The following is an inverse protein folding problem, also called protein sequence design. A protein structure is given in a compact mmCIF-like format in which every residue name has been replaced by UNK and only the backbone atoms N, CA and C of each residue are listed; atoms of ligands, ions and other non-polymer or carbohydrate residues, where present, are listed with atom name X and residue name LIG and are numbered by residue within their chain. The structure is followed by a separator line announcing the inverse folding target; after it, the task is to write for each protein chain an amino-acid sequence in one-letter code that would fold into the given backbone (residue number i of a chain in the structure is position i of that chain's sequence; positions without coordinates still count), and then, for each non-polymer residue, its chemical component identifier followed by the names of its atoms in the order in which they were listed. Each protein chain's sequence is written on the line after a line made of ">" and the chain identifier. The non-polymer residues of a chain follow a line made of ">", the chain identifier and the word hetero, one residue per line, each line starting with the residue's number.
data_IF_575388036981
#
_entry.id   IF_575388036981
#
_cell.length_a   1.000
_cell.length_b   1.000
_cell.length_c   1.000
_cell.angle_alpha   90.00
_cell.angle_beta   90.00
_cell.angle_gamma   90.00
#
_symmetry.space_group_name_H-M   'P 1'
#
loop_
_entity.id
_entity.type
_entity.pdbx_description
1 polymer ?
#
# COMPACT_ATOMS: atom_id res chain seq x y z
N UNK A 1 26.76 -8.72 15.32
CA UNK A 1 27.32 -9.21 14.27
C UNK A 1 26.42 -9.25 13.27
N UNK A 2 27.24 -9.26 11.89
CA UNK A 2 26.61 -9.67 10.73
C UNK A 2 27.73 -10.42 9.82
N UNK A 3 27.26 -11.01 9.16
CA UNK A 3 27.88 -11.59 7.45
C UNK A 3 27.02 -12.02 6.12
N UNK A 4 27.94 -12.69 5.46
CA UNK A 4 27.13 -13.57 3.88
C UNK A 4 26.71 -14.68 4.75
N UNK A 5 26.01 -14.89 3.72
CA UNK A 5 25.23 -16.08 4.03
C UNK A 5 24.46 -16.98 2.70
N UNK A 6 24.18 -18.52 2.78
CA UNK A 6 24.09 -19.15 1.62
C UNK A 6 22.24 -19.34 1.60
N UNK A 7 21.60 -19.11 3.30
CA UNK A 7 20.27 -19.25 3.62
C UNK A 7 19.66 -18.28 4.04
N UNK A 8 18.31 -18.29 4.49
CA UNK A 8 17.69 -17.78 5.80
C UNK A 8 17.44 -18.78 6.92
N UNK A 9 18.54 -17.90 7.77
CA UNK A 9 18.41 -18.41 9.00
C UNK A 9 16.96 -18.77 9.36
N UNK A 10 16.74 -19.81 10.36
CA UNK A 10 15.28 -19.51 10.85
C UNK A 10 15.87 -19.66 12.44
N UNK A 11 15.13 -18.69 12.81
CA UNK A 11 15.31 -18.22 14.47
C UNK A 11 15.05 -19.24 15.24
N UNK A 12 14.11 -20.16 15.20
CA UNK A 12 13.76 -21.30 15.83
C UNK A 12 14.22 -22.44 16.54
N UNK A 13 15.78 -22.06 15.43
CA UNK A 13 17.24 -23.39 15.38
C UNK A 13 17.99 -22.80 15.83
N UNK A 14 17.97 -21.53 16.44
CA UNK A 14 19.12 -20.71 16.62
C UNK A 14 19.56 -21.58 18.34
N UNK A 15 21.28 -21.91 18.10
CA UNK A 15 21.49 -22.24 19.19
C UNK A 15 23.00 -21.55 19.78
N UNK A 16 23.05 -21.22 20.89
CA UNK A 16 24.01 -20.50 21.52
C UNK A 16 25.03 -21.26 22.64
N UNK A 17 26.07 -22.04 22.40
CA UNK A 17 26.45 -22.86 23.08
C UNK A 17 28.59 -22.36 23.39
N UNK A 18 28.72 -23.09 24.43
CA UNK A 18 30.11 -22.81 24.74
C UNK A 18 30.41 -21.24 25.37
N UNK A 19 29.63 -20.33 25.85
CA UNK A 19 29.72 -18.87 26.41
C UNK A 19 30.55 -19.00 27.48
N UNK A 20 31.70 -18.17 26.87
CA UNK A 20 32.49 -17.29 27.92
C UNK A 20 32.05 -16.34 28.50
N UNK A 21 32.61 -16.05 29.95
CA UNK A 21 32.21 -14.67 30.87
C UNK A 21 33.34 -14.88 31.35
N UNK A 22 33.39 -12.83 30.62
CA UNK A 22 34.35 -12.48 31.76
C UNK A 22 34.19 -11.42 32.88
N UNK A 23 34.39 -11.34 33.95
CA UNK A 23 34.54 -10.68 35.45
C UNK A 23 34.05 -8.70 35.03
N UNK A 24 32.74 -7.97 35.55
CA UNK A 24 32.67 -7.22 34.98
C UNK A 24 33.18 -5.88 36.03
N UNK A 25 34.09 -5.05 35.88
CA UNK A 25 34.37 -4.01 37.16
C UNK A 25 33.15 -3.07 37.38
N UNK A 26 33.60 -2.99 38.11
CA UNK A 26 32.42 -1.38 39.20
C UNK A 26 32.00 -0.23 38.29
N UNK A 27 33.24 -0.01 37.84
CA UNK A 27 33.52 1.06 35.96
C UNK A 27 33.00 1.06 35.31
N UNK A 28 32.79 -0.11 34.81
CA UNK A 28 31.96 -0.33 33.60
C UNK A 28 30.65 -0.57 33.86
N UNK A 29 30.01 -0.96 34.90
CA UNK A 29 28.61 -0.80 35.30
C UNK A 29 27.90 0.75 35.62
N UNK A 30 28.78 1.31 35.70
CA UNK A 30 28.34 2.60 36.13
C UNK A 30 27.56 3.71 35.23
N UNK A 31 27.35 3.77 33.97
CA UNK A 31 26.98 3.66 32.73
C UNK A 31 25.60 2.64 32.34
N UNK A 32 25.23 1.64 33.16
CA UNK A 32 24.13 0.63 32.58
C UNK A 32 23.01 0.37 33.90
N UNK A 33 22.06 0.49 33.44
CA UNK A 33 21.16 -0.19 34.76
C UNK A 33 20.95 -1.00 34.38
N UNK A 34 20.93 -1.84 36.09
CA UNK A 34 21.70 -3.01 36.67
C UNK A 34 20.31 -3.61 36.38
N UNK A 35 19.12 -3.08 36.53
CA UNK A 35 17.67 -3.68 36.36
C UNK A 35 17.42 -4.33 34.50
N UNK A 36 18.67 -3.24 33.89
CA UNK A 36 17.80 -3.86 32.07
C UNK A 36 18.74 -5.01 31.78
N UNK A 37 19.47 -5.41 33.21
CA UNK A 37 21.06 -6.37 32.73
C UNK A 37 19.62 -7.99 32.13
N UNK A 38 19.55 -8.54 31.18
CA UNK A 38 18.63 -9.78 31.67
C UNK A 38 19.12 -11.08 32.27
N UNK A 39 18.63 -11.35 33.21
CA UNK A 39 19.27 -12.82 33.76
C UNK A 39 19.76 -13.97 33.25
N UNK A 40 19.10 -14.35 32.04
CA UNK A 40 19.55 -15.30 30.60
C UNK A 40 20.31 -14.41 29.69
N UNK A 41 20.73 -14.99 29.17
CA UNK A 41 21.48 -14.44 27.63
C UNK A 41 20.82 -14.49 27.04
N UNK A 42 20.11 -13.44 25.89
CA UNK A 42 19.46 -13.14 24.94
C UNK A 42 19.96 -13.17 23.89
N UNK A 43 19.47 -14.27 22.67
CA UNK A 43 19.96 -13.83 21.51
C UNK A 43 18.47 -14.10 20.59
N UNK A 44 19.07 -13.21 19.65
CA UNK A 44 17.62 -13.32 18.25
C UNK A 44 18.96 -13.35 17.24
N UNK A 45 18.47 -14.25 15.85
CA UNK A 45 19.17 -13.91 14.62
C UNK A 45 17.79 -13.71 13.41
N UNK A 46 18.23 -12.74 12.84
CA UNK A 46 17.58 -12.59 11.70
C UNK A 46 18.17 -12.59 10.32
N UNK A 47 17.62 -13.02 8.81
CA UNK A 47 18.38 -12.95 7.71
C UNK A 47 17.66 -12.07 7.03
N UNK A 48 18.26 -11.14 5.98
CA UNK A 48 17.97 -10.23 4.85
C UNK A 48 18.29 -10.20 3.97
N UNK A 49 17.97 -10.42 2.83
CA UNK A 49 18.40 -9.94 1.46
C UNK A 49 18.63 -8.99 0.54
N UNK A 50 19.91 -8.61 0.37
CA UNK A 50 20.13 -7.22 -0.44
C UNK A 50 20.60 -7.67 -1.72
N UNK A 51 20.12 -7.23 -2.46
CA UNK A 51 20.70 -7.45 -3.64
C UNK A 51 20.51 -9.02 -4.24
N UNK A 52 21.30 -9.42 -4.23
CA UNK A 52 21.66 -10.91 -4.86
C UNK A 52 22.31 -12.09 -4.00
N UNK A 53 22.41 -11.19 -2.39
CA UNK A 53 23.35 -11.80 -1.32
C UNK A 53 22.40 -12.08 0.13
N UNK A 54 22.13 -12.94 0.39
CA UNK A 54 21.56 -12.77 2.25
C UNK A 54 22.49 -12.34 2.81
N UNK A 55 22.69 -11.59 4.28
CA UNK A 55 22.96 -11.74 5.26
C UNK A 55 22.43 -11.94 6.47
N UNK A 56 23.12 -12.90 7.11
CA UNK A 56 22.20 -12.93 8.35
C UNK A 56 23.19 -12.35 9.87
N UNK A 57 21.91 -11.67 10.87
CA UNK A 57 22.53 -11.03 11.47
C UNK A 57 22.29 -11.73 13.16
N UNK A 58 22.96 -11.56 13.76
CA UNK A 58 22.87 -11.99 15.32
C UNK A 58 23.09 -11.02 16.48
N UNK A 59 21.56 -10.49 16.36
CA UNK A 59 21.95 -9.91 18.09
C UNK A 59 22.07 -10.44 19.31
N UNK A 60 22.99 -10.01 20.36
CA UNK A 60 23.09 -11.12 21.66
C UNK A 60 23.01 -9.75 22.92
N UNK A 61 22.55 -10.28 23.62
CA UNK A 61 23.13 -9.44 24.87
C UNK A 61 24.18 -9.34 25.64
N UNK A 62 25.01 -8.08 25.59
CA UNK A 62 26.35 -8.23 26.16
C UNK A 62 26.69 -9.06 27.24
N UNK A 63 25.77 -8.36 28.22
CA UNK A 63 25.72 -8.52 29.72
C UNK A 63 25.03 -8.96 30.34
N UNK A 64 24.95 -9.82 31.26
CA UNK A 64 24.26 -11.08 31.85
C UNK A 64 24.05 -11.00 33.30
N UNK A 65 22.92 -11.18 34.12
CA UNK A 65 23.11 -11.27 35.69
C UNK A 65 22.85 -12.89 35.55
N UNK A 66 24.02 -13.41 35.58
CA UNK A 66 23.60 -15.02 36.36
C UNK A 66 23.82 -14.84 38.04
N UNK A 67 22.80 -15.34 38.71
CA UNK A 67 22.57 -15.50 40.00
C UNK A 67 23.42 -14.19 40.99
N UNK A 68 22.93 -13.05 40.19
CA UNK A 68 22.98 -11.14 41.16
C UNK A 68 24.71 -11.35 40.92
N UNK A 69 25.38 -12.00 39.94
CA UNK A 69 26.65 -11.40 39.22
C UNK A 69 26.66 -11.22 37.78
N UNK A 70 26.92 -10.25 37.42
CA UNK A 70 26.80 -9.30 35.89
C UNK A 70 28.36 -9.73 35.47
N UNK A 71 27.68 -10.62 34.39
CA UNK A 71 29.16 -11.06 33.96
C UNK A 71 29.32 -10.35 32.17
N UNK A 72 30.26 -10.34 31.21
CA UNK A 72 30.36 -9.37 30.21
C UNK A 72 30.39 -11.29 29.34
N UNK A 73 29.92 -11.03 28.15
CA UNK A 73 30.10 -12.34 27.43
C UNK A 73 31.48 -12.30 26.54
N UNK A 74 32.15 -13.25 26.21
CA UNK A 74 33.68 -12.63 25.86
C UNK A 74 33.35 -13.29 24.55
N UNK A 75 33.20 -14.76 24.41
CA UNK A 75 33.26 -15.58 23.46
C UNK A 75 32.02 -16.92 23.44
N UNK A 76 31.55 -16.74 22.01
CA UNK A 76 30.57 -18.31 22.22
C UNK A 76 30.72 -18.60 20.81
N UNK A 77 29.67 -19.40 20.48
CA UNK A 77 29.73 -20.24 19.26
C UNK A 77 28.23 -20.46 18.94
N UNK A 78 27.89 -20.76 18.01
CA UNK A 78 26.62 -20.25 16.89
C UNK A 78 26.12 -21.87 16.14
N UNK A 79 25.04 -22.08 15.76
CA UNK A 79 24.58 -22.95 15.88
C UNK A 79 23.05 -22.69 15.11
N UNK A 80 22.76 -22.58 13.57
CA UNK A 80 20.94 -23.12 13.57
C UNK A 80 20.90 -23.48 11.88
N UNK A 81 19.89 -23.78 11.85
CA UNK A 81 19.77 -24.25 10.52
C UNK A 81 18.66 -23.33 9.52
N UNK A 82 18.88 -23.42 8.46
CA UNK A 82 18.28 -22.59 7.00
C UNK A 82 17.11 -23.00 7.21
N UNK A 83 15.69 -21.74 6.92
CA UNK A 83 14.63 -22.80 6.72
C UNK A 83 14.58 -23.96 5.65
N UNK A 84 14.26 -24.75 5.53
CA UNK A 84 13.97 -25.77 4.68
C UNK A 84 12.60 -25.35 3.83
N UNK A 85 13.89 -25.07 2.21
CA UNK A 85 12.53 -24.63 1.12
C UNK A 85 11.61 -25.73 1.31
N UNK A 86 10.48 -25.37 2.17
CA UNK A 86 9.22 -25.24 1.48
C UNK A 86 9.15 -24.81 0.46
N UNK A 87 8.91 -24.70 -1.07
CA UNK A 87 8.86 -23.91 -1.81
C UNK A 87 8.19 -22.95 -1.62
N UNK A 88 8.21 -21.86 -0.78
CA UNK A 88 7.86 -20.75 -1.22
C UNK A 88 7.93 -20.28 -2.55
N UNK A 89 7.73 -21.00 -3.81
CA UNK A 89 7.44 -20.54 -4.82
C UNK A 89 6.36 -19.31 -4.73
N UNK A 90 7.34 -18.18 -4.43
CA UNK A 90 6.79 -16.66 -5.40
C UNK A 90 6.60 -17.24 -6.82
N UNK A 91 5.20 -17.46 -6.65
CA UNK A 91 4.72 -17.37 -7.68
C UNK A 91 4.85 -16.59 -9.09
N UNK A 92 5.68 -16.04 -9.03
CA UNK A 92 6.27 -14.95 -10.19
C UNK A 92 6.34 -16.04 -11.48
N UNK A 93 4.68 -15.85 -11.77
CA UNK A 93 4.27 -16.35 -12.75
C UNK A 93 4.96 -15.53 -14.24
N UNK A 94 6.48 -15.99 -14.76
CA UNK A 94 6.76 -14.72 -15.85
C UNK A 94 5.76 -14.36 -16.77
N UNK A 95 5.34 -13.26 -16.28
CA UNK A 95 4.41 -12.68 -17.73
C UNK A 95 5.07 -13.02 -18.87
N UNK A 96 5.25 -13.90 -19.72
CA UNK A 96 5.72 -13.72 -21.60
C UNK A 96 5.20 -12.88 -21.98
N UNK A 97 4.32 -12.55 -22.00
CA UNK A 97 3.31 -11.47 -22.72
C UNK A 97 2.09 -10.65 -21.97
N UNK A 98 2.70 -9.57 -21.78
CA UNK A 98 1.21 -8.66 -21.48
C UNK A 98 0.23 -8.76 -22.28
N UNK A 99 -0.90 -8.55 -21.71
CA UNK A 99 -2.11 -8.50 -22.83
C UNK A 99 -2.15 -7.62 -23.58
N UNK A 100 -1.34 -6.10 -23.28
CA UNK A 100 -1.05 -5.28 -24.31
C UNK A 100 -0.70 -5.80 -25.91
N UNK A 101 0.38 -6.58 -25.47
CA UNK A 101 1.42 -7.27 -26.95
C UNK A 101 0.60 -7.22 -27.88
N UNK A 102 -0.96 -7.46 -28.35
CA UNK A 102 -1.32 -7.56 -29.45
C UNK A 102 -3.06 -6.63 -29.12
N UNK A 103 -3.63 -6.66 -30.57
CA UNK A 103 -4.95 -5.96 -30.80
C UNK A 103 -4.65 -4.11 -30.70
N UNK A 104 -5.71 -3.53 -30.65
CA UNK A 104 -5.65 -2.17 -30.71
C UNK A 104 -6.55 -1.74 -29.37
N UNK A 105 -5.34 -0.69 -28.85
CA UNK A 105 -5.66 -0.27 -27.15
C UNK A 105 -5.88 1.42 -27.31
N UNK A 106 -6.84 1.77 -26.58
CA UNK A 106 -7.06 2.97 -26.08
C UNK A 106 -6.70 3.67 -24.68
N UNK A 107 -6.37 4.14 -24.62
CA UNK A 107 -5.70 4.89 -23.51
C UNK A 107 -6.77 6.13 -22.84
N UNK A 108 -7.51 6.20 -21.72
CA UNK A 108 -8.18 7.17 -21.07
C UNK A 108 -8.10 7.41 -20.15
N UNK A 109 -7.92 8.59 -19.33
CA UNK A 109 -7.64 9.22 -17.95
C UNK A 109 -8.79 9.21 -16.95
N UNK A 110 -9.06 8.35 -15.67
CA UNK A 110 -9.88 8.54 -14.66
C UNK A 110 -9.82 9.54 -13.92
N UNK A 111 -10.24 10.49 -13.27
CA UNK A 111 -9.87 12.04 -12.60
C UNK A 111 -10.47 11.71 -11.23
N UNK A 112 -11.89 10.40 -10.93
CA UNK A 112 -12.76 10.54 -10.02
C UNK A 112 -12.71 9.21 -9.69
N UNK A 113 -13.02 8.61 -8.34
CA UNK A 113 -13.23 7.21 -7.97
C UNK A 113 -14.54 7.27 -7.86
N UNK A 114 -15.60 6.19 -8.64
CA UNK A 114 -16.84 5.85 -8.97
C UNK A 114 -17.12 5.33 -9.98
N UNK A 115 -18.37 5.41 -10.25
CA UNK A 115 -19.12 4.82 -11.52
C UNK A 115 -19.32 6.07 -12.59
N UNK A 116 -18.37 5.42 -13.78
CA UNK A 116 -17.92 6.43 -14.83
C UNK A 116 -18.45 5.93 -16.01
N UNK A 117 -19.38 6.47 -16.86
CA UNK A 117 -20.61 6.45 -18.18
C UNK A 117 -19.63 6.88 -19.35
N UNK A 118 -19.61 5.57 -19.98
CA UNK A 118 -18.70 5.58 -21.42
C UNK A 118 -19.69 5.48 -22.52
N UNK A 119 -20.17 6.70 -23.01
CA UNK A 119 -20.74 6.91 -24.42
C UNK A 119 -20.42 6.60 -25.71
N UNK A 120 -21.04 6.86 -26.72
CA UNK A 120 -21.01 6.38 -28.25
C UNK A 120 -20.06 7.80 -28.68
N UNK A 121 -20.03 8.53 -28.33
CA UNK A 121 -19.47 9.53 -28.68
C UNK A 121 -17.51 9.71 -27.78
N UNK A 122 -17.71 9.63 -26.63
CA UNK A 122 -16.64 9.09 -25.78
C UNK A 122 -15.74 8.12 -26.49
N UNK A 123 -16.36 7.44 -26.71
CA UNK A 123 -15.49 6.12 -27.66
C UNK A 123 -15.24 6.74 -29.24
N UNK A 124 -16.19 7.18 -30.01
CA UNK A 124 -15.46 8.17 -30.95
C UNK A 124 -14.47 9.19 -30.80
N UNK A 125 -14.12 9.72 -29.91
CA UNK A 125 -13.19 10.79 -29.04
C UNK A 125 -12.25 9.96 -28.89
N UNK A 126 -12.30 9.15 -28.54
CA UNK A 126 -10.72 7.99 -28.61
C UNK A 126 -10.13 7.49 -29.77
N UNK A 127 -10.92 7.75 -30.97
CA UNK A 127 -11.12 7.35 -32.16
C UNK A 127 -11.79 5.80 -32.43
N UNK A 128 -11.86 5.11 -31.60
CA UNK A 128 -12.73 3.85 -32.13
C UNK A 128 -13.92 4.24 -33.11
N UNK A 129 -13.92 3.26 -34.01
CA UNK A 129 -14.83 3.29 -35.24
C UNK A 129 -16.15 2.50 -34.35
N UNK A 130 -16.65 3.00 -33.83
CA UNK A 130 -17.87 2.24 -33.02
C UNK A 130 -19.18 1.58 -34.27
N UNK A 131 -19.26 1.90 -35.78
CA UNK A 131 -20.00 1.66 -36.21
C UNK A 131 -19.57 0.08 -36.46
N UNK A 132 -18.39 -0.15 -36.49
CA UNK A 132 -17.65 -1.53 -36.36
C UNK A 132 -17.28 -2.73 -35.26
N UNK A 133 -17.63 -1.82 -33.90
CA UNK A 133 -18.00 -2.57 -32.76
C UNK A 133 -19.17 -3.31 -32.37
N UNK A 134 -18.73 -4.94 -32.01
CA UNK A 134 -19.95 -5.16 -31.44
C UNK A 134 -19.36 -5.26 -29.87
N UNK A 135 -20.50 -4.39 -29.46
CA UNK A 135 -20.37 -4.25 -27.76
C UNK A 135 -20.12 -5.05 -26.70
N UNK A 136 -20.47 -6.30 -26.88
CA UNK A 136 -20.49 -7.91 -26.30
C UNK A 136 -18.69 -7.94 -26.16
N UNK A 137 -18.04 -7.62 -27.24
CA UNK A 137 -16.65 -7.54 -26.86
C UNK A 137 -15.74 -6.19 -26.49
N UNK A 138 -16.05 -5.89 -26.46
CA UNK A 138 -16.00 -4.59 -25.21
C UNK A 138 -15.00 -4.82 -23.60
N UNK A 139 -14.06 -4.42 -24.10
CA UNK A 139 -13.37 -4.71 -22.16
C UNK A 139 -12.63 -3.93 -22.15
N UNK A 140 -12.34 -4.04 -20.74
CA UNK A 140 -11.41 -2.30 -19.83
C UNK A 140 -10.79 -2.87 -19.25
N UNK A 141 -9.37 -2.53 -18.92
CA UNK A 141 -8.26 -3.02 -18.39
C UNK A 141 -7.80 -2.13 -17.47
N UNK A 142 -7.31 -2.39 -16.40
CA UNK A 142 -6.46 -1.33 -15.30
C UNK A 142 -6.45 -2.00 -14.00
N UNK A 143 -5.46 -1.15 -12.81
CA UNK A 143 -5.48 -1.48 -11.75
C UNK A 143 -6.25 -0.10 -10.66
N UNK A 144 -5.86 0.97 -11.66
CA UNK A 144 -6.77 2.21 -10.96
C UNK A 144 -5.60 3.41 -10.46
N UNK A 145 -5.57 4.25 -9.50
CA UNK A 145 -4.90 5.01 -9.42
C UNK A 145 -4.44 4.95 -7.99
N UNK A 146 -4.83 3.44 -7.34
CA UNK A 146 -4.14 3.56 -6.13
C UNK A 146 -2.81 3.04 -5.76
N UNK A 147 -2.28 3.60 -4.33
CA UNK A 147 -0.49 3.55 -4.70
C UNK A 147 -0.30 1.73 -4.51
N UNK A 148 1.03 1.34 -4.88
CA UNK A 148 1.19 -0.06 -4.79
C UNK A 148 1.17 -0.07 -2.88
N UNK A 149 0.80 -1.78 -2.68
CA UNK A 149 1.36 -2.17 -1.12
C UNK A 149 2.18 -1.99 -0.95
N UNK A 150 2.40 -1.27 0.21
CA UNK A 150 4.24 -0.98 0.81
C UNK A 150 5.07 -2.02 1.08
N UNK A 151 4.07 -2.86 1.44
CA UNK A 151 5.64 -4.41 1.47
C UNK A 151 5.42 -5.35 -0.20
N UNK A 152 6.84 -5.36 -0.85
CA UNK A 152 6.84 -5.98 -1.96
C UNK A 152 6.23 -7.84 -2.49
N UNK A 153 5.60 -8.29 -0.77
CA UNK A 153 5.27 -9.50 -0.68
C UNK A 153 3.80 -8.82 -1.55
N UNK A 154 3.51 -8.17 -1.27
CA UNK A 154 2.07 -8.12 -0.69
C UNK A 154 1.63 -7.71 -2.78
N UNK A 155 2.77 -7.55 -3.72
CA UNK A 155 2.76 -7.08 -5.01
C UNK A 155 2.93 -7.99 -5.97
N UNK A 156 2.50 -9.38 -5.36
CA UNK A 156 2.79 -10.40 -5.99
C UNK A 156 1.13 -10.82 -7.27
N UNK A 157 1.17 -10.61 -7.14
CA UNK A 157 -0.32 -10.33 -7.89
C UNK A 157 -0.90 -9.51 -9.14
N UNK A 158 0.33 -8.05 -9.07
CA UNK A 158 -0.06 -7.11 -9.94
C UNK A 158 0.82 -7.13 -10.93
N UNK A 159 1.00 -8.45 -12.07
CA UNK A 159 2.26 -8.71 -12.95
C UNK A 159 1.40 -8.02 -14.37
N UNK A 160 0.27 -7.93 -14.78
CA UNK A 160 -0.11 -7.46 -15.93
C UNK A 160 -1.44 -6.64 -15.53
N UNK A 161 -2.41 -5.95 -16.70
CA UNK A 161 -3.61 -5.20 -16.37
C UNK A 161 -5.14 -6.29 -16.16
N UNK A 162 -5.18 -6.08 -15.10
CA UNK A 162 -6.81 -7.29 -15.00
C UNK A 162 -7.79 -6.17 -15.85
N UNK A 163 -8.48 -7.29 -16.48
CA UNK A 163 -9.76 -7.04 -16.62
C UNK A 163 -10.78 -6.71 -15.78
N UNK A 164 -11.18 -5.54 -15.83
CA UNK A 164 -12.35 -4.90 -15.44
C UNK A 164 -13.60 -5.53 -15.37
N UNK A 165 -14.92 -6.02 -14.43
CA UNK A 165 -15.78 -6.11 -15.19
C UNK A 165 -16.69 -5.04 -15.37
N UNK A 166 -17.40 -5.07 -16.34
CA UNK A 166 -18.42 -3.67 -16.84
C UNK A 166 -19.52 -3.82 -17.28
N UNK A 167 -20.87 -2.90 -16.94
CA UNK A 167 -22.32 -3.29 -17.35
C UNK A 167 -22.18 -2.34 -18.68
N UNK A 168 -22.40 -3.23 -19.89
CA UNK A 168 -23.14 -3.06 -21.10
C UNK A 168 -24.69 -2.80 -21.03
N UNK A 169 -24.96 -1.60 -21.69
CA UNK A 169 -26.61 -1.40 -21.38
C UNK A 169 -26.81 -0.88 -23.48
N UNK A 170 -27.77 -1.69 -23.94
CA UNK A 170 -27.79 -1.23 -25.41
C UNK A 170 -27.19 -2.84 -26.52
N UNK A 171 -26.34 -4.00 -25.54
CA UNK A 171 -25.43 -4.73 -26.13
C UNK A 171 -26.03 -5.76 -27.09
N UNK A 172 -27.27 -5.86 -27.01
CA UNK A 172 -28.03 -7.20 -27.21
C UNK A 172 -27.88 -7.33 -28.65
N UNK A 173 -28.29 -6.58 -29.52
CA UNK A 173 -28.28 -6.21 -30.90
C UNK A 173 -27.24 -6.65 -31.35
N UNK A 174 -25.77 -6.14 -30.99
CA UNK A 174 -24.20 -6.53 -31.30
C UNK A 174 -23.93 -5.32 -32.91
N UNK A 175 -24.66 -4.30 -32.15
CA UNK A 175 -24.65 -2.82 -32.50
C UNK A 175 -24.23 -1.50 -31.46
N UNK A 176 -23.56 -0.49 -31.60
CA UNK A 176 -23.27 -0.05 -30.36
C UNK A 176 -23.76 1.40 -30.97
N UNK A 177 -24.97 1.46 -30.53
CA UNK A 177 -25.49 2.75 -30.71
C UNK A 177 -25.45 4.09 -30.17
N UNK A 178 -26.05 4.69 -30.38
CA UNK A 178 -26.13 6.47 -29.72
C UNK A 178 -26.89 6.46 -28.42
N UNK A 179 -27.83 5.51 -27.91
CA UNK A 179 -28.34 4.88 -26.57
C UNK A 179 -27.54 3.90 -25.78
N UNK A 180 -26.74 3.27 -26.76
CA UNK A 180 -26.05 2.93 -26.03
C UNK A 180 -24.57 3.37 -24.99
N UNK A 181 -24.98 2.31 -23.69
CA UNK A 181 -23.77 3.22 -22.93
C UNK A 181 -23.04 1.99 -22.26
N UNK A 182 -21.68 2.06 -21.99
CA UNK A 182 -20.98 1.31 -20.96
C UNK A 182 -20.62 1.99 -19.43
N UNK A 183 -21.23 1.67 -18.19
CA UNK A 183 -20.53 1.56 -16.66
C UNK A 183 -19.79 0.90 -16.21
N UNK A 184 -18.54 1.83 -16.33
CA UNK A 184 -17.45 1.06 -14.77
C UNK A 184 -17.16 1.60 -14.22
N UNK A 185 -16.54 0.81 -12.71
CA UNK A 185 -15.67 1.64 -11.72
C UNK A 185 -14.41 1.84 -11.67
N UNK A 186 -14.92 2.95 -12.32
CA UNK A 186 -12.98 3.81 -11.90
C UNK A 186 -12.44 4.08 -10.66
N UNK A 187 -11.19 3.70 -10.43
CA UNK A 187 -10.96 4.25 -9.17
C UNK A 187 -10.07 5.37 -9.45
N UNK A 188 -9.67 6.36 -9.58
CA UNK A 188 -8.73 7.64 -9.41
C UNK A 188 -6.95 7.46 -8.39
N UNK A 189 -6.51 8.62 -8.48
CA UNK A 189 -5.17 8.71 -7.71
C UNK A 189 -5.78 9.41 -6.04
N UNK A 190 -7.01 9.75 -5.93
CA UNK A 190 -7.67 10.63 -4.92
C UNK A 190 -8.39 9.13 -4.07
N UNK A 191 -8.66 9.44 -2.79
CA UNK A 191 -9.01 8.48 -1.63
C UNK A 191 -8.45 7.86 -0.87
N UNK A 192 -8.77 7.73 0.29
CA UNK A 192 -8.23 7.04 1.78
C UNK A 192 -7.55 5.93 1.65
N UNK A 193 -6.29 5.72 1.51
CA UNK A 193 -5.35 4.51 1.77
C UNK A 193 -4.84 4.52 3.01
N UNK A 194 -5.58 3.53 4.31
CA UNK A 194 -5.47 3.22 5.35
C UNK A 194 -3.63 2.78 5.23
N UNK A 195 -3.46 1.98 4.54
CA UNK A 195 -2.05 1.52 4.87
C UNK A 195 -1.02 2.82 4.68
N UNK A 196 -0.97 3.56 3.85
CA UNK A 196 0.29 4.55 3.78
C UNK A 196 -0.68 6.09 4.60
N UNK A 197 -1.65 5.98 5.00
CA UNK A 197 -2.43 7.06 5.47
C UNK A 197 -2.25 8.76 4.70
N UNK A 198 -2.71 8.06 3.69
CA UNK A 198 -2.74 9.41 2.46
C UNK A 198 -4.17 9.19 1.76
N UNK A 199 -4.99 10.44 0.98
CA UNK A 199 -5.93 10.39 0.51
C UNK A 199 -5.13 10.63 -0.75
N UNK A 200 -4.02 10.88 -1.58
CA UNK A 200 -3.50 10.88 -2.74
C UNK A 200 -2.42 9.64 -3.06
N UNK A 201 -1.71 9.52 -4.20
CA UNK A 201 -1.21 8.74 -4.76
C UNK A 201 -0.03 9.82 -4.70
N UNK A 202 1.41 9.33 -3.56
CA UNK A 202 2.58 10.21 -3.84
C UNK A 202 2.96 10.22 -5.12
N UNK A 203 2.64 8.94 -6.11
CA UNK A 203 3.45 8.52 -7.11
C UNK A 203 3.02 8.81 -8.70
N UNK A 204 1.58 9.09 -8.90
CA UNK A 204 1.05 9.74 -9.77
C UNK A 204 -0.21 10.52 -9.23
N UNK A 205 -0.63 11.79 -10.60
CA UNK A 205 -1.40 12.45 -10.50
C UNK A 205 -2.63 12.06 -10.94
N UNK A 206 -2.08 10.90 -12.03
CA UNK A 206 -3.15 10.57 -13.17
C UNK A 206 -3.74 8.71 -13.07
N UNK A 207 -4.44 8.52 -13.23
CA UNK A 207 -5.29 6.98 -13.12
C UNK A 207 -5.77 6.64 -14.81
N UNK A 208 -5.07 5.60 -14.96
CA UNK A 208 -5.12 5.53 -16.53
C UNK A 208 -6.00 4.20 -16.52
N UNK A 209 -6.82 4.01 -17.47
CA UNK A 209 -7.58 2.86 -17.83
C UNK A 209 -7.42 2.57 -19.46
N UNK A 210 -7.53 1.14 -19.74
CA UNK A 210 -7.07 1.09 -21.08
C UNK A 210 -8.36 0.48 -21.77
N UNK A 211 -9.10 0.59 -22.70
CA UNK A 211 -10.35 -0.15 -23.55
C UNK A 211 -9.73 -1.10 -24.89
N UNK A 212 -10.07 -1.97 -25.11
CA UNK A 212 -10.33 -2.80 -26.19
C UNK A 212 -11.31 -3.31 -26.82
N UNK A 213 -11.48 -3.71 -28.10
CA UNK A 213 -12.56 -4.46 -28.64
C UNK A 213 -12.22 -5.48 -29.25
N UNK A 214 -13.35 -6.52 -29.63
CA UNK A 214 -12.94 -7.75 -30.84
C UNK A 214 -12.61 -9.14 -29.73
N UNK A 215 -12.44 -10.31 -30.46
CA UNK A 215 -12.38 -11.68 -30.15
C UNK A 215 -13.60 -11.50 -28.75
N UNK A 216 -13.14 -12.79 -27.61
CA UNK A 216 -13.89 -13.28 -26.83
C UNK A 216 -14.87 -12.14 -26.28
N UNK A 217 -15.91 -12.35 -25.46
CA UNK A 217 -16.59 -11.33 -25.08
C UNK A 217 -16.17 -11.01 -23.55
N UNK A 218 -16.07 -9.47 -23.33
CA UNK A 218 -15.59 -8.94 -21.88
C UNK A 218 -16.36 -9.50 -20.84
N UNK A 219 -15.54 -9.34 -19.78
CA UNK A 219 -16.05 -9.45 -17.87
C UNK A 219 -17.80 -8.49 -17.90
N UNK A 220 -18.30 -8.80 -17.51
CA UNK A 220 -19.99 -8.25 -17.51
C UNK A 220 -19.85 -8.46 -15.38
N UNK A 221 -20.55 -7.34 -15.31
CA UNK A 221 -20.81 -6.96 -13.75
C UNK A 221 -21.92 -8.31 -13.42
N UNK A 222 -22.15 -9.20 -12.63
CA UNK A 222 -23.05 -9.88 -12.58
C UNK A 222 -24.39 -9.26 -11.45
N UNK A 223 -25.49 -9.35 -12.08
CA UNK A 223 -26.41 -8.49 -10.70
C UNK A 223 -26.64 -9.67 -9.64
N UNK A 224 -26.39 -8.63 -8.42
CA UNK A 224 -27.00 -9.22 -7.19
C UNK A 224 -28.26 -9.34 -7.13
N UNK A 225 -28.93 -10.47 -6.56
CA UNK A 225 -29.76 -11.40 -5.82
C UNK A 225 -30.28 -10.10 -5.09
N UNK A 226 -31.63 -9.44 -5.08
CA UNK A 226 -32.29 -8.26 -3.80
C UNK A 226 -32.22 -9.01 -3.02
N UNK A 227 -32.08 -8.83 -1.80
CA UNK A 227 -32.26 -9.19 -0.47
C UNK A 227 -33.80 -9.21 -0.17
N UNK A 228 -34.34 -10.61 0.13
CA UNK A 228 -35.73 -11.21 0.41
C UNK A 228 -36.07 -10.48 1.70
N UNK A 229 -36.79 -9.51 1.64
CA UNK A 229 -37.63 -8.66 2.80
C UNK A 229 -37.20 -7.44 3.46
N UNK A 230 -37.93 -7.19 4.33
CA UNK A 230 -38.32 -5.24 4.11
C UNK A 230 -36.42 -5.20 5.03
N UNK A 231 -35.91 -4.14 4.35
CA UNK A 231 -34.35 -3.61 5.22
C UNK A 231 -34.69 -2.36 5.48
N UNK A 232 -34.40 -1.91 6.77
CA UNK A 232 -33.93 -0.90 7.41
C UNK A 232 -33.64 0.05 6.14
N UNK A 233 -34.24 1.52 6.00
CA UNK A 233 -34.36 1.91 5.50
C UNK A 233 -33.01 3.33 6.12
N UNK A 234 -32.26 3.07 5.35
CA UNK A 234 -30.98 4.00 5.54
C UNK A 234 -31.25 5.51 5.19
N UNK A 235 -30.98 6.29 6.22
CA UNK A 235 -31.68 7.70 5.96
C UNK A 235 -30.52 8.70 6.20
N UNK A 236 -29.19 8.46 6.58
CA UNK A 236 -27.76 9.00 6.79
C UNK A 236 -26.68 7.92 6.50
N UNK A 237 -25.78 8.99 6.68
CA UNK A 237 -24.27 7.92 5.87
C UNK A 237 -23.13 8.97 6.55
N UNK A 238 -22.07 8.44 6.91
CA UNK A 238 -21.08 9.32 7.03
C UNK A 238 -20.15 9.79 5.72
N UNK A 239 -20.01 11.57 5.51
CA UNK A 239 -18.80 11.86 4.67
C UNK A 239 -17.93 12.40 4.70
N UNK A 240 -16.82 12.43 4.00
CA UNK A 240 -15.73 13.28 4.55
C UNK A 240 -15.20 14.12 3.05
N UNK A 241 -14.49 14.41 3.41
CA UNK A 241 -13.41 15.57 2.86
C UNK A 241 -12.18 15.42 3.30
N UNK A 242 -11.30 16.33 2.87
CA UNK A 242 -9.70 16.17 2.62
C UNK A 242 -9.02 17.79 2.03
N UNK A 243 -8.06 18.15 2.66
CA UNK A 243 -7.26 18.33 2.18
C UNK A 243 -5.96 18.33 2.28
N UNK A 244 -5.18 17.48 1.58
CA UNK A 244 -3.71 16.67 1.15
C UNK A 244 -2.93 17.44 0.06
N UNK A 245 -1.58 18.10 0.70
CA UNK A 245 -0.81 18.46 -0.46
C UNK A 245 1.06 18.20 0.21
N UNK A 246 1.46 17.27 -0.68
CA UNK A 246 2.29 16.56 -0.51
C UNK A 246 3.53 17.20 -1.24
N UNK A 247 4.02 18.76 -0.94
CA UNK A 247 4.80 19.28 -1.16
C UNK A 247 6.56 19.52 -1.03
N UNK A 248 6.64 18.87 0.60
CA UNK A 248 7.45 19.29 1.18
C UNK A 248 8.20 17.90 2.57
N UNK A 249 9.09 17.44 2.46
CA UNK A 249 9.64 16.34 3.33
C UNK A 249 10.48 17.01 4.31
N UNK A 250 9.89 17.20 6.08
CA UNK A 250 10.73 18.14 6.69
C UNK A 250 12.72 17.49 6.51
N UNK A 251 12.52 16.28 7.20
CA UNK A 251 14.07 15.59 6.93
C UNK A 251 14.43 14.71 5.88
N UNK A 252 14.03 15.25 4.31
CA UNK A 252 14.03 14.47 2.92
C UNK A 252 14.26 12.97 3.50
N UNK A 253 13.97 12.32 4.04
CA UNK A 253 13.91 11.34 4.17
C UNK A 253 12.25 10.55 4.56
N UNK A 254 12.27 9.45 4.51
CA UNK A 254 10.80 8.34 5.32
C UNK A 254 9.55 8.99 4.04
N UNK A 255 8.45 8.85 4.47
CA UNK A 255 7.22 8.78 3.31
C UNK A 255 6.50 9.54 3.63
N UNK A 256 6.70 10.50 4.67
CA UNK A 256 5.89 11.50 5.49
C UNK A 256 6.21 12.40 4.25
N UNK A 257 5.09 12.87 3.91
CA UNK A 257 5.67 14.71 3.25
C UNK A 257 4.17 16.03 4.08
N UNK A 258 4.60 16.74 3.46
CA UNK A 258 3.54 17.88 4.51
C UNK A 258 3.24 18.95 3.12
N UNK A 259 2.17 19.80 2.93
CA UNK A 259 2.38 20.51 2.55
C UNK A 259 1.64 22.22 3.04
N UNK A 260 1.55 23.09 2.39
CA UNK A 260 1.18 24.28 2.95
C UNK A 260 1.73 25.04 4.60
N UNK A 261 3.01 25.52 3.72
CA UNK A 261 3.73 25.79 4.54
C UNK A 261 2.65 27.12 5.76
N UNK A 262 3.88 27.03 7.00
CA UNK A 262 3.29 28.07 7.78
C UNK A 262 4.50 28.64 8.27
N UNK A 263 4.89 29.88 7.52
CA UNK A 263 6.33 30.88 8.15
C UNK A 263 5.85 31.82 7.68
N UNK A 264 6.19 32.80 6.68
CA UNK A 264 5.60 33.85 6.83
C UNK A 264 3.88 34.27 6.81
N UNK A 265 3.04 33.70 5.96
CA UNK A 265 2.25 32.93 6.55
C UNK A 265 1.61 32.11 7.45
N UNK A 266 1.42 32.30 8.76
CA UNK A 266 1.09 32.05 9.62
C UNK A 266 -0.43 31.32 10.20
N UNK A 267 -1.09 31.74 9.52
CA UNK A 267 -2.84 32.28 9.15
C UNK A 267 -3.53 31.44 8.06
N UNK A 268 -4.27 30.18 8.33
CA UNK A 268 -4.40 29.45 6.64
C UNK A 268 -5.82 28.96 6.82
N UNK A 269 -6.89 29.47 6.06
CA UNK A 269 -7.72 28.53 6.26
C UNK A 269 -8.53 27.48 5.14
N UNK A 270 -9.03 26.70 5.40
CA UNK A 270 -9.55 25.63 4.72
C UNK A 270 -11.03 25.54 4.35
N UNK A 271 -11.82 25.80 3.79
CA UNK A 271 -13.61 25.48 3.54
C UNK A 271 -13.65 23.88 2.94
N UNK A 272 -14.48 23.32 3.49
CA UNK A 272 -15.03 22.54 3.72
C UNK A 272 -16.43 22.25 3.31
N UNK A 273 -17.22 21.85 2.21
CA UNK A 273 -18.13 22.25 1.74
C UNK A 273 -19.17 20.70 2.15
N UNK A 274 -20.17 20.50 2.89
CA UNK A 274 -20.98 19.55 3.27
C UNK A 274 -22.54 19.59 3.51
N UNK A 275 -23.16 19.83 1.80
CA UNK A 275 -24.52 20.33 1.42
C UNK A 275 -25.59 19.46 2.35
N UNK A 276 -25.68 18.15 2.97
CA UNK A 276 -26.37 17.55 3.47
C UNK A 276 -26.27 17.44 4.84
N UNK A 277 -25.79 18.05 5.46
CA UNK A 277 -24.59 17.87 6.83
C UNK A 277 -26.14 17.63 7.81
N UNK A 278 -26.42 16.88 8.37
CA UNK A 278 -27.02 16.46 9.88
C UNK A 278 -27.36 17.04 10.68
N UNK A 279 -27.67 18.40 10.88
CA UNK A 279 -27.54 20.03 12.23
C UNK A 279 -27.61 18.60 13.20
N UNK A 280 -26.74 19.47 13.98
CA UNK A 280 -26.35 18.48 15.58
C UNK A 280 -25.55 17.22 15.43
N UNK A 281 -25.13 17.07 14.35
CA UNK A 281 -23.59 15.74 14.32
C UNK A 281 -22.84 16.39 14.82
N UNK A 282 -22.30 15.55 15.82
CA UNK A 282 -20.72 15.62 15.52
C UNK A 282 -19.77 15.62 14.35
N UNK A 283 -19.14 16.64 14.07
CA UNK A 283 -17.67 16.41 13.04
C UNK A 283 -16.73 16.28 13.89
N UNK A 284 -15.71 14.85 12.79
CA UNK A 284 -14.38 15.05 13.37
C UNK A 284 -13.39 15.20 12.47
N UNK A 285 -12.39 16.20 13.25
CA UNK A 285 -11.63 16.72 12.40
C UNK A 285 -9.95 16.52 12.74
N UNK A 286 -9.47 15.26 11.86
CA UNK A 286 -8.38 15.05 11.61
C UNK A 286 -7.12 16.27 10.95
N UNK A 287 -6.03 16.14 11.96
CA UNK A 287 -4.86 17.48 11.45
C UNK A 287 -3.57 16.43 11.73
N UNK A 288 -3.07 16.69 10.87
CA UNK A 288 -1.44 16.20 10.45
C UNK A 288 -0.96 17.30 10.00
N UNK A 289 0.52 17.82 11.21
CA UNK A 289 1.31 18.89 11.52
C UNK A 289 2.59 18.48 11.50
N UNK A 290 3.54 18.99 11.13
CA UNK A 290 5.03 18.69 11.70
C UNK A 290 5.89 19.83 11.60
N UNK A 291 6.41 20.05 12.63
CA UNK A 291 7.46 21.06 13.01
C UNK A 291 8.68 20.97 12.57
N UNK A 292 9.41 21.73 11.71
CA UNK A 292 10.85 21.87 11.15
C UNK A 292 11.75 22.82 11.95
N UNK A 293 11.08 23.77 13.25
CA UNK A 293 11.65 24.64 14.32
C UNK A 293 12.40 23.75 15.04
N UNK A 294 13.73 25.02 15.41
CA UNK A 294 14.57 24.18 16.35
C UNK A 294 14.22 24.69 17.97
N UNK A 295 13.08 25.56 17.78
CA UNK A 295 12.30 25.59 18.91
C UNK A 295 10.96 25.24 18.97
N UNK A 296 10.54 25.19 20.77
CA UNK A 296 8.74 25.05 20.87
C UNK A 296 8.09 26.01 19.80
N UNK A 297 7.14 24.95 19.18
CA UNK A 297 6.16 25.83 18.19
C UNK A 297 4.58 24.94 18.78
N UNK A 298 3.83 25.89 18.62
CA UNK A 298 2.38 25.29 18.84
C UNK A 298 1.21 25.90 17.98
N UNK A 299 0.44 24.96 17.46
CA UNK A 299 -0.40 25.98 16.17
C UNK A 299 -1.88 25.40 17.41
N UNK A 300 -2.54 26.39 16.92
CA UNK A 300 -4.33 26.81 17.34
C UNK A 300 -4.73 26.49 16.03
N UNK A 301 -5.93 25.39 16.44
CA UNK A 301 -7.10 24.91 15.16
C UNK A 301 -8.29 25.53 16.02
#
# INVERSE_FOLDING_TARGET
>A
QQWKDTGFANPATLKVTNVAYDAVSSKELELVSISDIPKRLQSKITSKKGRDQIYTIVSLSPLVNLDGQIKKVRSFSLSYKYFQNTNSKSLTIPISNSVLATGDWYKFKVEKTGVHLITKGFLDNLGINTATVDPRSIKIYGHGGKPLPLLNSKNNTLFDLPQNSIQVIGQEDGSFDATDQILFYGISTLGYDKENDTHINPYSDQAFYYITYGGDPGLRISPLNEPTGPGDAITTFNDYQFHEVDDFSPAKVGRRWFGNRFDIQDDQSYAFEFPNIVLGSDVEVNINVASASESATSMAV
#
